data_IF_735624558619
#
_entry.id   IF_735624558619
#
_cell.length_a   1.000
_cell.length_b   1.000
_cell.length_c   1.000
_cell.angle_alpha   90.00
_cell.angle_beta   90.00
_cell.angle_gamma   90.00
#
_symmetry.space_group_name_H-M   'P 1'
#
loop_
_entity.id
_entity.type
_entity.pdbx_description
1 polymer ?
#
# COMPACT_ATOMS: atom_id res chain seq x y z
N UNK A 1 35.86 3.09 46.81
CA UNK A 1 37.34 3.28 46.91
C UNK A 1 37.70 3.61 46.01
N UNK A 2 38.08 4.80 45.59
CA UNK A 2 38.87 5.06 44.30
C UNK A 2 40.51 4.76 45.08
N UNK A 3 41.46 4.43 44.30
CA UNK A 3 42.22 5.91 43.84
C UNK A 3 42.68 5.68 42.50
N UNK A 4 42.98 7.18 41.60
CA UNK A 4 43.88 7.43 40.66
C UNK A 4 44.89 7.01 40.74
N UNK A 5 46.02 7.12 39.02
CA UNK A 5 47.03 7.68 39.62
C UNK A 5 47.40 8.24 37.75
N UNK A 6 47.37 9.74 37.88
CA UNK A 6 47.76 10.17 36.33
C UNK A 6 49.17 10.60 36.28
N UNK A 7 49.58 10.67 34.90
CA UNK A 7 50.70 11.18 34.14
C UNK A 7 52.09 10.27 34.11
N UNK A 8 52.66 10.48 32.53
CA UNK A 8 53.43 10.82 32.44
C UNK A 8 54.41 10.41 31.09
N UNK A 9 54.36 11.72 30.25
CA UNK A 9 55.34 11.77 29.13
C UNK A 9 56.74 11.83 29.38
N UNK A 10 57.44 11.67 28.01
CA UNK A 10 57.77 13.13 27.40
C UNK A 10 58.55 12.08 26.11
N UNK A 11 57.80 13.25 24.84
CA UNK A 11 59.14 14.33 24.13
C UNK A 11 59.99 13.41 22.82
N UNK A 12 59.35 13.52 21.78
CA UNK A 12 60.34 14.28 20.79
C UNK A 12 60.11 14.99 19.63
N UNK A 13 60.26 16.58 19.84
CA UNK A 13 60.52 17.30 19.05
C UNK A 13 60.85 16.72 17.67
N UNK A 14 60.89 17.88 16.36
CA UNK A 14 60.83 19.03 15.97
C UNK A 14 61.04 18.63 14.24
N UNK A 15 60.88 19.94 13.36
CA UNK A 15 59.67 20.64 13.31
C UNK A 15 59.66 20.78 11.75
N UNK A 16 58.66 21.78 10.56
CA UNK A 16 58.89 22.53 9.81
C UNK A 16 58.12 23.56 9.28
N UNK A 17 57.98 25.00 9.39
CA UNK A 17 57.67 25.84 8.57
C UNK A 17 56.29 26.59 7.88
N UNK A 18 55.45 27.48 8.82
CA UNK A 18 54.80 28.55 7.96
C UNK A 18 55.17 29.05 6.65
N UNK A 19 54.44 29.69 6.15
CA UNK A 19 53.95 31.35 6.03
C UNK A 19 52.70 31.68 5.77
N UNK A 20 52.36 32.55 6.48
CA UNK A 20 50.96 33.18 6.77
C UNK A 20 50.28 33.62 4.69
N UNK A 21 49.07 33.83 4.62
CA UNK A 21 48.61 34.69 3.52
C UNK A 21 47.05 34.42 3.83
N UNK A 22 46.29 35.54 3.73
CA UNK A 22 45.05 36.11 3.51
C UNK A 22 43.86 36.09 3.79
N UNK A 23 42.88 37.10 4.69
CA UNK A 23 41.93 36.93 4.93
C UNK A 23 40.91 37.62 3.78
N UNK A 24 40.08 36.99 3.74
CA UNK A 24 38.90 37.15 2.03
C UNK A 24 37.68 37.18 3.57
N UNK A 25 37.14 38.63 3.37
CA UNK A 25 35.53 38.70 4.00
C UNK A 25 34.60 38.63 3.48
N UNK A 26 33.89 37.70 3.89
CA UNK A 26 32.31 37.20 3.31
C UNK A 26 31.46 38.20 3.68
N UNK A 27 31.07 38.98 2.58
CA UNK A 27 30.19 39.86 2.08
C UNK A 27 28.82 39.36 2.32
N UNK A 28 27.42 39.54 3.13
CA UNK A 28 26.33 38.88 2.73
C UNK A 28 25.92 39.75 2.33
N UNK A 29 25.11 39.14 0.65
CA UNK A 29 24.18 40.37 0.09
C UNK A 29 22.73 40.27 1.04
N UNK A 30 22.04 41.23 1.59
CA UNK A 30 21.22 40.64 2.19
C UNK A 30 19.93 41.39 0.98
N UNK A 31 19.82 40.69 0.58
CA UNK A 31 18.12 40.86 -0.71
C UNK A 31 17.27 40.86 0.24
N UNK A 32 16.33 41.77 0.58
CA UNK A 32 15.34 41.74 1.51
C UNK A 32 14.34 41.92 0.25
N UNK A 33 13.49 40.44 0.10
CA UNK A 33 12.29 40.19 -0.72
C UNK A 33 11.28 40.97 0.11
N UNK A 34 10.77 42.14 0.36
CA UNK A 34 9.70 42.05 0.35
C UNK A 34 8.25 42.06 -0.36
N UNK A 35 7.73 41.12 0.39
CA UNK A 35 6.63 40.95 -0.41
C UNK A 35 5.54 41.73 0.10
N UNK A 36 4.83 42.20 -0.50
CA UNK A 36 3.60 42.77 -0.16
C UNK A 36 2.58 42.55 0.20
N UNK A 37 1.72 42.13 0.96
CA UNK A 37 0.35 41.35 0.52
C UNK A 37 -0.42 42.10 -0.22
N UNK A 38 -0.52 41.58 -1.55
CA UNK A 38 -1.76 41.87 -2.50
C UNK A 38 -2.69 41.13 -2.15
N UNK A 39 -3.62 41.90 -1.96
CA UNK A 39 -5.07 41.62 -1.29
C UNK A 39 -6.09 41.04 -2.87
N UNK A 40 -6.44 39.87 -3.20
CA UNK A 40 -6.96 39.07 -4.28
C UNK A 40 -6.24 38.67 -5.08
N UNK A 41 -5.40 37.85 -5.06
CA UNK A 41 -5.09 36.92 -6.42
C UNK A 41 -6.26 35.87 -6.27
N UNK A 42 -7.06 35.98 -7.04
CA UNK A 42 -8.32 34.95 -7.37
C UNK A 42 -7.74 33.92 -7.13
N UNK A 43 -6.53 33.57 -8.19
CA UNK A 43 -6.19 32.25 -8.83
C UNK A 43 -5.91 31.37 -7.45
N UNK A 44 -5.30 31.49 -6.65
CA UNK A 44 -5.08 29.83 -5.35
C UNK A 44 -6.53 29.65 -5.34
N UNK A 45 -8.08 29.91 -5.69
CA UNK A 45 -9.30 29.69 -4.82
C UNK A 45 -10.00 28.74 -6.33
N UNK A 46 -9.59 28.88 -7.69
CA UNK A 46 -10.55 28.61 -8.35
C UNK A 46 -9.91 26.80 -8.35
N UNK A 47 -8.98 26.22 -8.17
CA UNK A 47 -8.93 24.83 -8.56
C UNK A 47 -8.19 24.20 -7.15
N UNK A 48 -9.06 24.88 -5.98
CA UNK A 48 -8.08 24.18 -4.65
C UNK A 48 -7.98 22.49 -4.85
N UNK A 49 -9.45 22.01 -5.19
CA UNK A 49 -9.49 20.86 -4.67
C UNK A 49 -8.43 19.70 -5.51
N UNK A 50 -7.51 19.94 -6.81
CA UNK A 50 -6.45 19.52 -7.29
C UNK A 50 -4.89 20.29 -6.45
N UNK A 51 -5.06 21.18 -6.35
CA UNK A 51 -3.75 21.81 -5.40
C UNK A 51 -3.79 21.41 -3.94
N UNK A 52 -4.59 21.33 -3.21
CA UNK A 52 -4.29 20.73 -1.95
C UNK A 52 -3.47 19.81 -1.20
N UNK A 53 -3.70 18.49 -2.07
CA UNK A 53 -2.60 17.97 -1.77
C UNK A 53 -1.09 17.96 -2.12
N UNK A 54 -1.15 18.93 -3.05
CA UNK A 54 0.52 19.31 -3.67
C UNK A 54 0.95 21.11 -2.62
N UNK A 55 -0.23 21.25 -1.91
CA UNK A 55 0.77 22.05 -1.23
C UNK A 55 1.49 21.69 0.29
N UNK A 56 2.37 22.79 0.25
CA UNK A 56 2.86 22.40 1.88
C UNK A 56 2.40 23.05 3.02
N UNK A 57 2.01 22.28 4.32
CA UNK A 57 1.54 22.84 5.54
C UNK A 57 1.22 23.79 5.80
N UNK A 58 2.27 24.77 5.44
CA UNK A 58 2.68 26.34 5.85
C UNK A 58 1.38 26.84 4.69
N UNK A 59 1.47 26.89 3.52
CA UNK A 59 0.50 27.27 2.66
C UNK A 59 -0.70 26.69 2.85
N UNK A 60 -1.19 25.59 3.08
CA UNK A 60 -2.41 25.40 3.79
C UNK A 60 -3.01 26.10 4.88
N UNK A 61 -2.29 26.33 5.55
CA UNK A 61 -2.29 26.91 6.91
C UNK A 61 -2.62 29.10 6.30
N UNK A 62 -2.00 29.01 5.17
CA UNK A 62 -2.07 30.68 5.01
C UNK A 62 -3.34 30.47 4.11
N UNK A 63 -3.72 29.71 3.79
CA UNK A 63 -4.80 29.43 2.37
C UNK A 63 -5.98 29.57 3.16
N UNK A 64 -5.84 28.27 4.66
CA UNK A 64 -7.06 28.98 5.58
C UNK A 64 -7.08 29.97 6.24
N UNK A 65 -6.46 30.85 6.74
CA UNK A 65 -6.57 31.83 7.13
C UNK A 65 -7.16 32.90 6.01
N UNK A 66 -6.87 33.22 4.66
CA UNK A 66 -7.30 33.86 3.71
C UNK A 66 -8.96 33.63 3.72
N UNK A 67 -9.39 32.02 3.79
CA UNK A 67 -10.43 31.74 3.36
C UNK A 67 -11.55 32.43 4.59
N UNK A 68 -10.62 32.15 5.97
CA UNK A 68 -11.16 33.01 7.31
C UNK A 68 -11.74 34.27 7.06
N UNK A 69 -10.60 34.92 6.58
CA UNK A 69 -11.38 36.72 6.31
C UNK A 69 -12.53 36.62 5.10
N UNK A 70 -12.15 36.29 4.17
CA UNK A 70 -13.39 36.07 3.08
C UNK A 70 -14.69 35.77 3.75
N UNK A 71 -14.80 34.08 4.96
CA UNK A 71 -16.19 34.48 5.10
C UNK A 71 -16.98 35.13 6.17
N UNK A 72 -15.97 36.00 7.13
CA UNK A 72 -16.08 36.92 7.70
C UNK A 72 -17.17 38.21 6.72
N UNK A 73 -16.86 38.42 5.31
CA UNK A 73 -17.25 39.42 4.36
C UNK A 73 -18.93 38.67 4.29
N UNK A 74 -19.99 39.35 3.49
CA UNK A 74 -21.01 39.19 3.34
C UNK A 74 -21.34 37.79 2.15
N UNK A 75 -21.69 36.68 2.55
CA UNK A 75 -22.01 36.03 1.84
C UNK A 75 -22.19 35.90 0.36
N UNK A 76 -22.98 36.95 0.22
CA UNK A 76 -23.50 36.95 -0.91
C UNK A 76 -22.58 37.39 -1.80
N UNK A 77 -21.77 38.41 -1.38
CA UNK A 77 -20.55 38.72 -2.74
C UNK A 77 -19.25 37.79 -2.81
N UNK A 78 -19.20 36.81 -2.01
CA UNK A 78 -18.04 35.79 -2.11
C UNK A 78 -18.27 35.29 -3.46
N UNK A 79 -17.23 35.11 -4.17
CA UNK A 79 -17.43 34.47 -5.87
C UNK A 79 -17.83 32.72 -5.65
N UNK A 80 -18.33 32.27 -6.23
CA UNK A 80 -18.66 30.15 -5.97
C UNK A 80 -17.54 29.57 -5.94
N UNK A 81 -16.18 30.12 -6.38
CA UNK A 81 -15.10 29.14 -6.78
C UNK A 81 -14.80 29.52 -5.02
N UNK A 82 -14.58 30.56 -4.44
CA UNK A 82 -14.53 30.88 -3.14
C UNK A 82 -15.16 29.98 -2.34
N UNK A 83 -16.50 30.11 -2.43
CA UNK A 83 -17.46 28.87 -1.78
C UNK A 83 -17.15 27.55 -2.06
N UNK A 84 -17.00 26.95 -2.73
CA UNK A 84 -16.37 25.46 -3.44
C UNK A 84 -14.98 25.58 -2.71
N UNK A 85 -14.14 26.78 -2.65
CA UNK A 85 -12.99 26.50 -1.88
C UNK A 85 -13.05 26.26 -0.47
N UNK A 86 -14.52 27.25 0.40
CA UNK A 86 -14.06 27.18 1.72
C UNK A 86 -14.47 25.73 2.01
N UNK A 87 -15.67 25.21 0.94
CA UNK A 87 -16.26 23.91 1.24
C UNK A 87 -15.26 22.44 1.31
N UNK A 88 -14.16 22.73 0.18
CA UNK A 88 -13.36 21.57 0.01
C UNK A 88 -12.55 21.85 1.41
N UNK A 89 -11.66 23.30 1.48
CA UNK A 89 -11.18 22.94 2.70
C UNK A 89 -11.92 22.59 3.88
N UNK A 90 -13.19 22.41 4.68
CA UNK A 90 -13.82 22.51 5.49
C UNK A 90 -13.66 21.06 5.60
N UNK A 91 -14.92 20.51 4.33
CA UNK A 91 -14.89 18.88 4.27
C UNK A 91 -14.58 17.69 3.35
N UNK A 92 -13.65 18.48 2.51
CA UNK A 92 -12.82 17.33 1.33
C UNK A 92 -12.56 16.11 2.22
N UNK A 93 -11.91 15.73 1.08
CA UNK A 93 -11.32 13.76 1.29
C UNK A 93 -9.50 14.69 1.93
N UNK A 94 -9.67 15.02 2.85
CA UNK A 94 -7.85 15.11 3.19
C UNK A 94 -8.12 15.38 4.88
N UNK A 95 -6.54 15.17 5.42
CA UNK A 95 -7.02 14.96 6.80
C UNK A 95 -7.15 13.29 7.28
N UNK A 96 -8.16 13.70 8.60
CA UNK A 96 -9.05 12.23 8.86
C UNK A 96 -10.04 11.79 8.25
N UNK A 97 -10.31 12.56 6.74
CA UNK A 97 -11.03 12.23 6.16
C UNK A 97 -10.84 11.78 4.67
N UNK A 98 -9.69 11.39 4.53
CA UNK A 98 -9.19 10.82 3.92
C UNK A 98 -9.43 9.60 3.66
N UNK A 99 -9.86 8.75 2.28
CA UNK A 99 -10.59 7.86 1.98
C UNK A 99 -9.37 6.61 2.11
N UNK A 100 -9.33 5.54 3.15
CA UNK A 100 -8.71 4.49 3.48
C UNK A 100 -8.34 3.66 1.77
N UNK A 101 -9.17 3.65 1.37
CA UNK A 101 -8.92 3.19 -0.12
C UNK A 101 -8.13 4.02 -1.37
N UNK A 102 -7.15 4.19 -1.62
CA UNK A 102 -6.25 5.06 -2.65
C UNK A 102 -7.09 5.02 -3.69
N UNK A 103 -7.07 6.06 -4.86
CA UNK A 103 -7.62 5.56 -6.27
C UNK A 103 -6.84 4.34 -6.85
N UNK A 104 -7.36 2.90 -7.41
CA UNK A 104 -6.82 1.66 -7.50
C UNK A 104 -6.08 0.98 -6.72
N UNK A 105 -6.65 1.14 -5.44
CA UNK A 105 -5.70 0.12 -4.19
C UNK A 105 -7.02 -1.10 -4.88
N UNK A 106 -8.27 -1.36 -5.09
CA UNK A 106 -8.73 -2.34 -5.53
C UNK A 106 -8.17 -3.01 -6.50
N UNK A 107 -7.53 -2.69 -7.17
CA UNK A 107 -6.74 -3.71 -8.81
C UNK A 107 -5.57 -4.15 -7.53
N UNK A 108 -4.91 -3.44 -7.13
CA UNK A 108 -3.56 -3.94 -6.30
C UNK A 108 -3.88 -5.03 -5.59
N UNK A 109 -5.17 -4.99 -4.76
CA UNK A 109 -5.48 -5.86 -3.66
C UNK A 109 -5.92 -6.97 -4.64
N UNK A 110 -7.20 -6.87 -5.64
CA UNK A 110 -7.22 -8.50 -6.39
C UNK A 110 -5.52 -8.72 -6.85
N UNK A 111 -4.99 -8.37 -7.47
CA UNK A 111 -3.70 -8.56 -8.06
C UNK A 111 -2.90 -9.73 -7.45
N UNK A 112 -2.91 -9.23 -5.92
CA UNK A 112 -1.92 -9.70 -4.32
C UNK A 112 -2.33 -11.02 -4.26
N UNK A 113 -3.93 -10.91 -4.69
CA UNK A 113 -4.65 -12.08 -3.68
C UNK A 113 -4.67 -13.52 -5.02
N UNK A 114 -4.96 -12.50 -6.45
CA UNK A 114 -4.71 -13.68 -7.20
C UNK A 114 -3.38 -14.15 -7.45
N UNK A 115 -2.87 -13.20 -7.03
CA UNK A 115 -1.15 -14.14 -7.39
C UNK A 115 -0.60 -15.21 -6.01
N UNK A 116 -1.05 -14.94 -4.70
CA UNK A 116 -0.75 -15.21 -3.68
C UNK A 116 -1.66 -17.10 -4.00
N UNK A 117 -2.48 -17.48 -4.52
CA UNK A 117 -3.68 -18.23 -5.02
C UNK A 117 -2.82 -19.48 -6.19
N UNK A 118 -2.31 -17.86 -6.74
CA UNK A 118 -1.33 -19.27 -7.60
C UNK A 118 -0.21 -19.86 -7.27
N UNK A 119 0.28 -18.65 -6.42
CA UNK A 119 1.90 -19.21 -5.83
C UNK A 119 1.48 -20.77 -5.34
N UNK A 120 0.35 -20.53 -4.38
CA UNK A 120 -0.36 -21.57 -3.08
C UNK A 120 -0.76 -23.13 -3.96
N UNK A 121 -0.92 -22.91 -5.22
CA UNK A 121 -1.65 -23.78 -6.34
C UNK A 121 0.11 -24.49 -6.73
N UNK A 122 0.78 -23.53 -7.56
CA UNK A 122 2.11 -23.89 -7.87
C UNK A 122 2.71 -24.96 -6.58
N UNK A 123 2.60 -24.53 -5.35
CA UNK A 123 3.10 -25.24 -4.48
C UNK A 123 2.79 -26.57 -4.33
N UNK A 124 1.17 -26.29 -3.86
CA UNK A 124 0.96 -27.85 -4.05
C UNK A 124 0.84 -28.81 -5.00
N UNK A 125 1.00 -28.21 -6.42
CA UNK A 125 0.93 -29.14 -7.19
C UNK A 125 2.43 -29.47 -7.47
N UNK A 126 3.69 -28.79 -7.29
CA UNK A 126 5.01 -29.22 -6.79
C UNK A 126 5.00 -30.09 -5.86
N UNK A 127 4.44 -30.04 -5.00
CA UNK A 127 4.38 -30.89 -3.68
C UNK A 127 3.81 -32.41 -3.47
N UNK A 128 2.36 -32.01 -4.42
CA UNK A 128 2.03 -33.47 -4.96
C UNK A 128 2.62 -34.09 -6.20
N UNK A 129 3.54 -34.09 -6.97
CA UNK A 129 4.04 -34.74 -8.04
C UNK A 129 5.40 -35.58 -7.13
N UNK A 130 5.35 -35.07 -6.08
CA UNK A 130 6.60 -35.50 -5.51
C UNK A 130 6.03 -36.75 -4.20
N UNK A 131 4.75 -36.37 -4.15
CA UNK A 131 4.18 -37.85 -3.09
C UNK A 131 4.16 -39.33 -3.78
N UNK A 132 3.72 -39.68 -3.04
CA UNK A 132 3.74 -41.55 -3.02
C UNK A 132 2.80 -41.99 -4.51
N UNK A 133 2.83 -42.82 -4.71
CA UNK A 133 2.33 -43.69 -6.08
C UNK A 133 0.93 -43.99 -5.59
N UNK A 134 -0.35 -43.47 -6.59
CA UNK A 134 -1.43 -43.88 -6.44
C UNK A 134 -1.89 -45.34 -5.71
N UNK A 135 -2.49 -45.88 -4.71
CA UNK A 135 -2.69 -47.40 -4.47
C UNK A 135 -3.29 -47.49 -5.66
N UNK A 136 -3.24 -49.40 -5.85
CA UNK A 136 -3.24 -50.54 -6.89
C UNK A 136 -5.36 -50.04 -7.14
N UNK A 137 -5.60 -50.04 -5.87
CA UNK A 137 -7.39 -49.98 -5.68
C UNK A 137 -7.94 -49.08 -6.66
N UNK A 138 -7.27 -47.84 -6.69
CA UNK A 138 -7.82 -46.92 -7.60
C UNK A 138 -7.41 -46.93 -8.81
N UNK A 139 -7.02 -48.11 -9.53
CA UNK A 139 -7.20 -48.28 -11.18
C UNK A 139 -8.33 -48.45 -11.53
N UNK A 140 -8.27 -48.17 -12.63
CA UNK A 140 -10.00 -48.08 -13.18
C UNK A 140 -10.16 -49.47 -13.54
N UNK A 141 -9.17 -50.63 -13.88
CA UNK A 141 -10.17 -52.17 -13.61
C UNK A 141 -10.41 -52.75 -12.38
N UNK A 142 -9.43 -52.11 -11.09
CA UNK A 142 -9.80 -52.32 -9.92
C UNK A 142 -11.40 -51.83 -9.56
N UNK A 143 -11.81 -50.59 -9.79
CA UNK A 143 -13.11 -50.24 -9.94
C UNK A 143 -14.12 -50.70 -10.42
N UNK A 144 -13.89 -51.43 -11.47
CA UNK A 144 -14.62 -51.89 -12.44
C UNK A 144 -14.78 -53.24 -12.04
N UNK A 145 -14.28 -54.16 -11.63
CA UNK A 145 -14.08 -55.20 -10.69
C UNK A 145 -14.71 -55.06 -9.42
N UNK A 146 -14.78 -53.92 -9.02
CA UNK A 146 -15.28 -53.91 -7.57
C UNK A 146 -16.98 -53.61 -8.00
N UNK A 147 -17.39 -53.03 -9.14
CA UNK A 147 -18.47 -52.76 -9.35
C UNK A 147 -19.20 -54.39 -9.79
N UNK A 148 -18.69 -55.08 -10.70
CA UNK A 148 -18.80 -56.30 -11.11
C UNK A 148 -19.57 -57.33 -9.40
N UNK A 149 -18.67 -57.20 -8.77
CA UNK A 149 -18.59 -57.86 -7.21
C UNK A 149 -19.42 -57.08 -6.51
N UNK A 150 -19.84 -55.75 -6.34
CA UNK A 150 -20.97 -55.34 -6.15
C UNK A 150 -22.41 -55.80 -6.39
N UNK A 151 -22.47 -55.91 -7.89
CA UNK A 151 -23.34 -56.30 -8.57
C UNK A 151 -23.97 -57.80 -8.03
N UNK A 152 -23.10 -58.73 -8.26
CA UNK A 152 -22.67 -60.27 -7.89
C UNK A 152 -23.58 -60.27 -6.25
N UNK A 153 -23.40 -59.21 -5.37
CA UNK A 153 -23.76 -59.25 -4.05
C UNK A 153 -24.91 -58.54 -3.48
N UNK A 154 -25.40 -57.82 -4.70
CA UNK A 154 -26.91 -57.49 -4.54
C UNK A 154 -26.62 -55.91 -3.73
N UNK A 155 -25.47 -55.26 -3.58
CA UNK A 155 -25.20 -54.32 -2.70
C UNK A 155 -26.24 -53.11 -3.04
N UNK A 156 -26.68 -52.24 -2.90
CA UNK A 156 -27.22 -50.78 -2.74
C UNK A 156 -28.25 -51.05 -4.30
N UNK A 157 -29.36 -52.03 -4.10
CA UNK A 157 -30.21 -52.12 -4.91
C UNK A 157 -31.48 -51.09 -5.40
N UNK A 158 -31.77 -50.15 -4.71
CA UNK A 158 -32.82 -49.42 -4.68
C UNK A 158 -32.25 -48.13 -5.57
N UNK A 159 -30.19 -47.59 -5.44
CA UNK A 159 -30.10 -46.35 -5.83
C UNK A 159 -28.75 -46.83 -6.48
N UNK A 160 -27.62 -47.85 -6.51
CA UNK A 160 -26.30 -48.15 -6.69
C UNK A 160 -26.87 -48.70 -7.77
N UNK A 161 -24.96 -49.77 -7.63
CA UNK A 161 -24.87 -50.34 -9.36
C UNK A 161 -25.59 -51.53 -9.14
N UNK A 162 -26.24 -52.12 -8.27
CA UNK A 162 -27.23 -53.40 -8.49
C UNK A 162 -28.61 -52.83 -8.93
N UNK A 163 -29.04 -51.35 -8.88
CA UNK A 163 -30.11 -51.30 -8.89
C UNK A 163 -30.85 -51.40 -10.46
N UNK A 164 -32.06 -51.38 -10.72
CA UNK A 164 -32.71 -51.90 -12.10
C UNK A 164 -32.80 -50.84 -12.50
N UNK A 165 -31.71 -50.19 -13.91
CA UNK A 165 -32.00 -49.31 -14.48
C UNK A 165 -30.54 -48.32 -14.41
N UNK A 166 -29.45 -49.01 -13.71
CA UNK A 166 -28.73 -48.22 -13.22
C UNK A 166 -28.10 -47.21 -14.41
N UNK A 167 -27.35 -46.07 -14.58
CA UNK A 167 -26.75 -45.62 -15.99
C UNK A 167 -25.38 -44.83 -15.02
N UNK A 168 -25.16 -45.05 -13.97
CA UNK A 168 -24.02 -44.06 -13.65
C UNK A 168 -22.98 -44.88 -13.50
N UNK A 169 -21.60 -44.41 -13.46
CA UNK A 169 -20.38 -45.09 -13.21
C UNK A 169 -20.08 -45.59 -12.10
N UNK A 170 -20.86 -46.09 -10.80
CA UNK A 170 -20.46 -46.78 -9.84
C UNK A 170 -19.20 -46.12 -9.06
N UNK A 171 -18.28 -47.33 -8.42
CA UNK A 171 -17.21 -46.82 -7.69
C UNK A 171 -16.26 -46.34 -8.51
N UNK A 172 -16.28 -46.19 -9.94
CA UNK A 172 -15.19 -45.64 -10.92
C UNK A 172 -15.31 -44.07 -10.71
N UNK A 173 -13.95 -43.53 -9.89
CA UNK A 173 -13.70 -42.18 -9.30
C UNK A 173 -13.02 -41.44 -10.65
N UNK A 174 -12.38 -42.24 -11.19
CA UNK A 174 -11.50 -41.74 -11.98
C UNK A 174 -11.78 -41.24 -13.35
N UNK A 175 -11.37 -40.52 -14.02
CA UNK A 175 -11.55 -39.46 -15.27
C UNK A 175 -10.78 -40.81 -16.41
#
# INVERSE_FOLDING_TARGET
MAPDRMCLLPDRFAPADAPLRLRTAYACPTTRNRIAPNPASTAPFKQIEASWKGLTPAEQEATFKALEELQKKDWTQLSIDEKKAAYYVAFGPHGPREPILAPGSGAKTLGGVTLAVIISLGLFTAARTLAQEKPKTLSREWQEASNEMAKEQKMDPFTGVSSEGYKGKGFVNNK
#
